data_IF_383228983322
#
_entry.id   IF_383228983322
#
_cell.length_a   1.000
_cell.length_b   1.000
_cell.length_c   1.000
_cell.angle_alpha   90.00
_cell.angle_beta   90.00
_cell.angle_gamma   90.00
#
_symmetry.space_group_name_H-M   'P 1'
#
loop_
_entity.id
_entity.type
_entity.pdbx_description
1 polymer ?
#
# COMPACT_ATOMS: atom_id res chain seq x y z
N UNK A 1 6.73 -19.38 42.80
CA UNK A 1 5.74 -19.96 42.14
C UNK A 1 4.11 -19.95 41.61
N UNK A 2 3.65 -19.21 41.12
CA UNK A 2 2.57 -18.93 40.72
C UNK A 2 2.62 -19.42 38.89
N UNK A 3 1.28 -20.58 39.36
CA UNK A 3 1.59 -22.00 38.66
C UNK A 3 0.81 -21.02 36.76
N UNK A 4 1.73 -21.46 35.79
CA UNK A 4 1.05 -21.59 34.37
C UNK A 4 0.09 -22.36 34.27
N UNK A 5 -1.03 -22.84 34.94
CA UNK A 5 -2.09 -23.94 34.54
C UNK A 5 -3.10 -22.60 34.47
N UNK A 6 -3.31 -21.70 35.09
CA UNK A 6 -4.50 -20.65 34.86
C UNK A 6 -4.29 -19.35 33.47
N UNK A 7 -3.54 -19.44 32.74
CA UNK A 7 -3.51 -19.11 31.11
C UNK A 7 -4.17 -20.15 30.32
N UNK A 8 -3.57 -21.01 30.51
CA UNK A 8 -4.14 -22.37 29.24
C UNK A 8 -5.56 -22.84 29.40
N UNK A 9 -6.39 -22.30 30.78
CA UNK A 9 -7.95 -22.12 30.59
C UNK A 9 -9.14 -20.91 29.69
N UNK A 10 -8.40 -19.96 30.19
CA UNK A 10 -8.54 -18.65 28.99
C UNK A 10 -8.03 -19.17 27.58
N UNK A 11 -7.29 -19.40 27.17
CA UNK A 11 -7.42 -19.34 25.65
C UNK A 11 -7.80 -20.62 25.41
N UNK A 12 -8.44 -21.56 25.85
CA UNK A 12 -9.05 -22.38 25.11
C UNK A 12 -11.05 -22.40 25.07
N UNK A 13 -11.39 -21.22 25.72
CA UNK A 13 -12.34 -21.21 25.51
C UNK A 13 -12.74 -20.01 24.75
N UNK A 14 -11.87 -19.84 24.30
CA UNK A 14 -12.27 -18.50 22.44
C UNK A 14 -12.07 -19.01 21.22
N UNK A 15 -11.99 -20.51 21.32
CA UNK A 15 -11.49 -21.13 20.12
C UNK A 15 -13.07 -21.78 19.13
N UNK A 16 -14.17 -21.35 19.50
CA UNK A 16 -15.26 -22.24 19.87
C UNK A 16 -16.32 -20.77 18.87
N UNK A 17 -15.57 -19.97 18.54
CA UNK A 17 -16.83 -18.73 18.17
C UNK A 17 -15.92 -18.85 16.15
N UNK A 18 -17.44 -18.97 15.37
CA UNK A 18 -16.85 -18.75 13.88
C UNK A 18 -16.57 -17.08 13.37
N UNK A 19 -16.76 -16.20 14.45
CA UNK A 19 -16.79 -14.83 14.40
C UNK A 19 -14.86 -14.58 14.48
N UNK A 20 -13.90 -15.43 14.96
CA UNK A 20 -12.71 -15.05 15.01
C UNK A 20 -11.84 -15.02 13.92
N UNK A 21 -12.65 -16.18 12.88
CA UNK A 21 -12.03 -16.31 11.87
C UNK A 21 -11.71 -15.10 10.78
N UNK A 22 -13.24 -13.98 10.84
CA UNK A 22 -13.31 -12.92 10.22
C UNK A 22 -12.49 -11.62 10.43
N UNK A 23 -12.12 -12.03 11.79
CA UNK A 23 -11.47 -10.92 12.21
C UNK A 23 -9.97 -10.62 11.80
N UNK A 24 -8.92 -11.70 10.94
CA UNK A 24 -7.78 -11.21 11.54
C UNK A 24 -6.80 -11.89 9.96
N UNK A 25 -7.65 -11.73 9.03
CA UNK A 25 -7.38 -11.56 7.44
C UNK A 25 -8.30 -10.29 6.48
N UNK A 26 -7.88 -9.05 7.12
CA UNK A 26 -7.39 -8.25 5.96
C UNK A 26 -6.32 -8.17 5.26
N UNK A 27 -6.78 -8.48 4.30
CA UNK A 27 -5.27 -8.41 2.84
C UNK A 27 -4.63 -6.78 2.87
N UNK A 28 -5.64 -6.26 3.40
CA UNK A 28 -5.49 -4.58 2.70
C UNK A 28 -4.65 -3.96 4.01
N UNK A 29 -4.16 -4.26 5.11
CA UNK A 29 -3.02 -3.80 5.81
C UNK A 29 -2.24 -2.90 5.18
N UNK A 30 -1.41 -1.70 4.54
CA UNK A 30 -1.03 -0.91 4.16
C UNK A 30 -0.09 -1.42 4.39
N UNK A 31 1.44 -2.02 4.14
CA UNK A 31 2.68 -2.95 4.27
C UNK A 31 3.29 -1.34 3.84
N UNK A 32 3.63 0.07 4.34
CA UNK A 32 4.63 0.85 3.37
C UNK A 32 5.64 0.16 2.34
N UNK A 33 5.05 0.06 0.82
CA UNK A 33 6.21 -0.22 0.06
C UNK A 33 6.49 0.93 -1.02
N UNK A 34 7.42 1.18 -1.28
CA UNK A 34 7.91 1.75 -2.41
C UNK A 34 7.42 1.52 -3.41
N UNK A 35 6.17 1.56 -4.44
CA UNK A 35 5.76 1.80 -5.54
C UNK A 35 6.23 2.71 -6.83
N UNK A 36 6.68 2.20 -7.67
CA UNK A 36 7.63 2.53 -9.39
C UNK A 36 5.73 2.69 -10.02
N UNK A 37 5.63 3.92 -10.48
CA UNK A 37 4.74 4.06 -11.80
C UNK A 37 5.52 2.82 -12.72
N UNK A 38 4.45 2.94 -13.70
CA UNK A 38 4.87 1.64 -15.01
C UNK A 38 5.85 1.61 -16.17
N UNK A 39 6.16 2.95 -16.21
CA UNK A 39 7.07 3.54 -16.61
C UNK A 39 8.75 3.76 -16.21
N UNK A 40 8.61 3.86 -14.84
CA UNK A 40 9.84 3.37 -14.03
C UNK A 40 10.11 2.40 -13.64
N UNK A 41 8.99 1.66 -13.33
CA UNK A 41 9.40 -0.28 -13.48
C UNK A 41 9.69 -0.78 -14.75
N UNK A 42 9.23 -0.27 -15.66
CA UNK A 42 9.51 -0.72 -16.81
C UNK A 42 11.16 -0.37 -17.50
N UNK A 43 11.76 0.93 -16.99
CA UNK A 43 13.00 1.90 -17.29
C UNK A 43 13.48 0.60 -16.43
N UNK A 44 13.79 0.05 -15.21
CA UNK A 44 14.35 -0.70 -14.13
C UNK A 44 14.23 -1.92 -14.70
N UNK A 45 13.28 -2.65 -15.14
CA UNK A 45 13.58 -4.05 -15.88
C UNK A 45 14.02 -4.10 -16.88
N UNK A 46 13.67 -2.59 -17.74
CA UNK A 46 14.37 -3.16 -19.11
C UNK A 46 16.48 -2.76 -18.88
N UNK A 47 16.72 -2.33 -17.63
CA UNK A 47 18.01 -2.17 -17.07
C UNK A 47 19.16 -3.46 -16.61
N UNK A 48 17.64 -4.25 -16.37
CA UNK A 48 17.70 -5.60 -16.05
C UNK A 48 17.81 -6.72 -17.45
N UNK A 49 17.65 -5.91 -18.22
CA UNK A 49 17.61 -7.11 -20.11
C UNK A 49 16.12 -7.42 -19.80
N UNK A 50 15.17 -7.31 -19.07
CA UNK A 50 13.85 -7.81 -19.40
C UNK A 50 13.34 -6.80 -20.40
N UNK A 51 12.64 -7.42 -21.66
CA UNK A 51 12.12 -7.16 -22.58
C UNK A 51 11.02 -6.06 -22.51
N UNK A 52 10.87 -5.13 -23.01
CA UNK A 52 9.33 -4.23 -22.48
C UNK A 52 9.13 -3.79 -24.23
N UNK A 53 8.06 -3.47 -24.58
CA UNK A 53 7.61 -2.65 -25.59
C UNK A 53 8.08 -1.04 -25.30
N UNK A 54 8.36 -0.31 -26.42
CA UNK A 54 9.10 1.03 -26.49
C UNK A 54 7.81 1.94 -26.42
N UNK A 55 8.25 2.98 -25.08
CA UNK A 55 7.72 3.88 -24.64
C UNK A 55 8.85 4.65 -23.97
N UNK A 56 7.75 6.18 -23.92
CA UNK A 56 8.25 7.19 -23.32
C UNK A 56 6.96 8.19 -22.32
N UNK A 57 7.40 8.26 -21.11
CA UNK A 57 6.72 9.45 -20.23
C UNK A 57 6.42 10.84 -20.52
N UNK A 58 5.20 11.59 -20.49
CA UNK A 58 5.07 13.01 -20.81
C UNK A 58 4.53 13.38 -19.51
N UNK A 59 4.82 14.62 -19.39
CA UNK A 59 4.19 15.15 -17.38
C UNK A 59 2.96 16.34 -18.67
N UNK A 60 2.72 16.52 -19.76
CA UNK A 60 2.06 17.77 -20.32
C UNK A 60 1.31 16.95 -21.92
N UNK A 61 0.37 17.45 -22.29
CA UNK A 61 -0.08 17.39 -23.74
C UNK A 61 0.78 17.58 -24.41
N UNK A 62 2.12 18.66 -24.76
CA UNK A 62 3.05 18.99 -25.26
C UNK A 62 3.70 18.19 -25.39
N UNK A 63 4.18 17.61 -24.49
CA UNK A 63 5.43 16.63 -24.82
C UNK A 63 5.17 15.32 -24.99
N UNK A 64 3.68 15.26 -24.76
CA UNK A 64 3.16 13.72 -25.31
C UNK A 64 3.08 13.48 -26.63
N UNK A 65 2.57 14.65 -27.21
CA UNK A 65 3.00 15.11 -28.57
C UNK A 65 4.24 15.05 -29.39
N UNK A 66 5.42 15.81 -28.49
CA UNK A 66 6.88 15.58 -29.20
C UNK A 66 7.60 14.00 -28.81
N UNK A 67 6.91 13.43 -28.01
CA UNK A 67 7.25 12.08 -28.03
C UNK A 67 6.85 10.82 -28.74
N UNK A 68 5.80 11.04 -29.06
CA UNK A 68 4.83 10.88 -29.60
C UNK A 68 5.41 10.89 -30.85
N UNK A 69 5.81 11.89 -31.36
CA UNK A 69 6.41 12.45 -32.58
C UNK A 69 7.75 11.89 -33.08
N UNK A 70 8.54 11.45 -31.83
CA UNK A 70 9.79 10.96 -31.70
C UNK A 70 9.78 9.51 -32.06
N UNK A 71 8.80 8.51 -31.40
CA UNK A 71 8.31 7.19 -31.75
C UNK A 71 7.87 7.20 -33.23
N UNK A 72 7.44 7.80 -33.36
CA UNK A 72 6.53 7.42 -35.44
C UNK A 72 7.84 7.83 -36.31
N UNK A 73 8.58 8.38 -36.00
CA UNK A 73 10.15 8.89 -37.28
C UNK A 73 10.61 7.46 -37.35
N UNK A 74 10.47 6.34 -36.35
CA UNK A 74 11.25 5.27 -36.26
C UNK A 74 10.61 4.21 -37.32
N UNK A 75 9.07 4.07 -36.80
CA UNK A 75 8.10 3.41 -37.83
C UNK A 75 6.25 3.85 -37.62
N UNK A 76 5.62 3.70 -38.64
CA UNK A 76 4.21 4.04 -38.72
C UNK A 76 3.11 3.10 -37.34
N UNK A 77 3.09 3.61 -36.24
CA UNK A 77 3.00 3.16 -34.81
C UNK A 77 1.53 3.26 -34.42
N UNK A 78 0.88 2.41 -34.13
CA UNK A 78 -0.36 2.71 -33.24
C UNK A 78 0.45 3.06 -31.71
N UNK A 79 -0.20 3.76 -30.90
CA UNK A 79 0.04 3.94 -29.74
C UNK A 79 -1.33 3.13 -28.33
N UNK A 80 -0.24 3.20 -27.46
CA UNK A 80 -1.03 3.28 -26.28
C UNK A 80 -0.96 4.62 -25.47
N UNK A 81 -1.74 5.18 -24.60
CA UNK A 81 -1.73 5.86 -23.19
C UNK A 81 -2.05 5.60 -22.36
N UNK A 82 -1.37 5.79 -21.70
CA UNK A 82 -1.05 4.84 -20.19
C UNK A 82 -1.31 6.31 -19.55
N UNK A 83 -2.58 6.36 -18.38
CA UNK A 83 -2.40 7.57 -17.24
C UNK A 83 -1.07 6.69 -16.21
N UNK A 84 -0.38 7.88 -15.30
CA UNK A 84 0.70 6.71 -14.57
C UNK A 84 -0.32 7.17 -13.23
N UNK A 85 -0.66 6.80 -12.68
CA UNK A 85 -0.95 6.19 -10.90
C UNK A 85 -0.26 5.29 -10.36
N UNK A 86 0.04 5.46 -9.27
CA UNK A 86 0.11 4.23 -8.03
C UNK A 86 -0.87 2.96 -7.69
N UNK A 87 -2.14 3.00 -8.75
CA UNK A 87 -3.40 2.62 -8.51
C UNK A 87 -3.67 1.37 -9.94
N UNK A 88 -4.15 0.14 -9.71
CA UNK A 88 -5.10 -0.46 -10.50
C UNK A 88 -6.27 -0.33 -10.99
N UNK A 89 -6.65 -1.01 -12.31
CA UNK A 89 -7.97 -0.88 -12.44
C UNK A 89 -7.68 0.66 -13.74
N UNK A 90 -7.10 0.77 -14.24
CA UNK A 90 -6.56 2.21 -15.01
C UNK A 90 -7.90 2.16 -15.78
N UNK A 91 -7.92 1.19 -16.70
CA UNK A 91 -8.46 1.11 -18.10
C UNK A 91 -10.20 1.56 -17.94
N UNK A 92 -10.71 0.62 -16.37
CA UNK A 92 -12.06 0.92 -16.32
C UNK A 92 -12.23 2.32 -15.26
N UNK A 93 -11.40 3.17 -14.74
CA UNK A 93 -11.61 4.43 -13.94
C UNK A 93 -12.00 5.15 -14.65
N UNK A 94 -12.38 6.21 -14.15
CA UNK A 94 -12.86 7.61 -14.72
C UNK A 94 -12.05 8.91 -14.07
N UNK A 95 -11.94 9.98 -15.10
CA UNK A 95 -11.24 11.35 -14.74
C UNK A 95 -12.59 12.06 -13.55
N UNK A 96 -12.11 12.40 -12.51
CA UNK A 96 -13.16 13.41 -11.86
C UNK A 96 -13.78 14.64 -12.10
N UNK A 97 -12.83 15.38 -12.89
CA UNK A 97 -13.09 16.83 -13.35
C UNK A 97 -13.57 17.29 -14.40
N UNK A 98 -13.79 15.75 -15.65
CA UNK A 98 -14.12 15.68 -16.95
C UNK A 98 -14.67 14.66 -17.24
N UNK A 99 -15.15 13.56 -16.21
CA UNK A 99 -16.07 12.93 -16.63
C UNK A 99 -15.23 11.52 -17.49
N UNK A 100 -14.16 12.20 -18.48
CA UNK A 100 -13.55 11.16 -19.17
C UNK A 100 -13.27 9.69 -18.80
N UNK A 101 -13.75 8.58 -19.53
CA UNK A 101 -13.87 7.57 -19.38
C UNK A 101 -12.14 6.91 -19.66
N UNK A 102 -12.01 5.94 -18.62
CA UNK A 102 -11.08 5.07 -19.06
C UNK A 102 -9.43 6.05 -18.76
N UNK A 103 -8.04 5.59 -17.96
CA UNK A 103 -6.82 5.65 -18.23
C UNK A 103 -6.10 4.65 -19.43
N UNK A 104 -6.55 4.08 -20.15
CA UNK A 104 -5.98 3.67 -21.01
C UNK A 104 -6.60 3.77 -22.68
N UNK A 105 -5.69 3.51 -23.00
CA UNK A 105 -6.42 4.41 -25.06
C UNK A 105 -5.30 3.76 -26.10
N UNK A 106 -5.86 3.00 -27.17
CA UNK A 106 -5.67 2.84 -27.78
C UNK A 106 -5.47 4.19 -29.14
N UNK A 107 -4.60 4.51 -29.67
CA UNK A 107 -4.60 5.79 -30.80
C UNK A 107 -3.81 5.78 -31.63
N UNK A 108 -4.28 6.07 -33.25
CA UNK A 108 -3.21 6.12 -34.55
C UNK A 108 -2.49 6.90 -34.80
N UNK A 109 -2.60 8.06 -34.25
CA UNK A 109 -2.06 9.27 -34.71
C UNK A 109 -1.05 10.15 -33.13
N UNK A 110 -0.81 11.13 -33.97
CA UNK A 110 0.25 11.94 -32.92
C UNK A 110 -1.03 13.20 -31.99
N UNK A 111 -1.74 13.73 -32.80
CA UNK A 111 -3.16 14.47 -32.82
C UNK A 111 -3.47 13.85 -31.63
N UNK A 112 -4.18 12.32 -31.63
CA UNK A 112 -4.92 12.08 -31.17
C UNK A 112 -4.14 11.43 -29.47
N UNK A 113 -2.72 11.58 -29.39
CA UNK A 113 -1.90 10.70 -28.23
C UNK A 113 -1.81 12.58 -27.04
N UNK A 114 -1.84 13.26 -28.09
CA UNK A 114 -1.67 14.98 -27.85
C UNK A 114 -3.07 15.13 -26.74
N UNK A 115 -4.16 15.40 -27.26
CA UNK A 115 -5.61 15.15 -27.07
C UNK A 115 -6.35 14.24 -25.98
N UNK A 116 -5.80 12.95 -25.85
CA UNK A 116 -5.97 11.94 -24.57
C UNK A 116 -4.77 12.44 -23.57
N UNK A 117 -3.67 12.96 -23.76
CA UNK A 117 -2.69 13.17 -22.65
C UNK A 117 -3.25 14.89 -22.04
N UNK A 118 -3.77 16.09 -22.58
CA UNK A 118 -4.78 17.03 -22.37
C UNK A 118 -5.94 16.35 -21.37
N UNK A 119 -6.80 14.88 -21.80
CA UNK A 119 -7.96 14.56 -20.83
C UNK A 119 -7.18 14.10 -19.38
N UNK A 120 -5.61 13.86 -19.18
CA UNK A 120 -5.27 13.04 -18.59
C UNK A 120 -4.58 13.86 -17.67
N UNK A 121 -3.42 14.65 -17.89
CA UNK A 121 -2.37 15.21 -17.01
C UNK A 121 -2.89 16.60 -16.34
N UNK A 122 -2.77 16.29 -14.76
CA UNK A 122 -2.93 17.13 -13.96
C UNK A 122 -4.58 16.81 -13.31
N UNK A 123 -4.91 15.56 -13.61
CA UNK A 123 -6.05 15.61 -13.43
C UNK A 123 -6.40 14.19 -12.28
N UNK A 124 -7.51 13.87 -11.64
CA UNK A 124 -7.49 12.47 -10.83
C UNK A 124 -8.36 11.48 -11.26
N UNK A 125 -7.55 10.33 -11.47
CA UNK A 125 -8.22 8.99 -12.12
C UNK A 125 -8.94 8.61 -11.12
N UNK A 126 -10.18 8.16 -11.02
CA UNK A 126 -10.92 7.67 -9.83
C UNK A 126 -10.58 5.88 -10.44
N UNK A 127 -10.37 4.94 -9.42
CA UNK A 127 -10.42 3.59 -10.17
C UNK A 127 -11.04 2.68 -8.71
N UNK A 128 -11.22 1.33 -9.03
CA UNK A 128 -11.79 0.46 -7.67
C UNK A 128 -11.17 0.63 -6.48
N UNK A 129 -9.21 0.71 -7.04
CA UNK A 129 -8.89 0.54 -6.02
C UNK A 129 -8.05 1.49 -5.41
N UNK A 130 -8.34 3.36 -6.04
CA UNK A 130 -8.13 4.51 -5.39
C UNK A 130 -9.49 5.12 -4.35
N UNK A 131 -10.28 4.02 -4.22
CA UNK A 131 -11.74 5.23 -3.50
C UNK A 131 -11.72 5.91 -4.55
N UNK A 132 -13.29 6.82 -3.84
CA UNK A 132 -14.08 7.96 -3.97
C UNK A 132 -12.74 9.25 -4.47
N UNK A 133 -11.36 9.74 -3.37
CA UNK A 133 -10.59 10.06 -3.41
C UNK A 133 -9.72 10.27 -4.83
N UNK A 134 -9.62 9.13 -5.98
CA UNK A 134 -8.95 9.11 -6.99
C UNK A 134 -7.39 9.16 -6.93
N UNK A 135 -6.99 9.27 -7.50
CA UNK A 135 -5.20 9.12 -7.76
C UNK A 135 -4.58 10.32 -8.80
N UNK A 136 -4.15 11.45 -8.66
CA UNK A 136 -3.65 12.61 -9.14
C UNK A 136 -2.62 12.15 -10.05
N UNK A 137 -3.21 11.96 -12.04
CA UNK A 137 -2.31 11.18 -12.80
C UNK A 137 -1.46 13.09 -13.15
N UNK A 138 -0.21 12.85 -13.18
CA UNK A 138 0.97 14.03 -13.07
C UNK A 138 1.30 13.62 -14.47
N UNK A 139 0.98 12.56 -15.15
CA UNK A 139 1.74 11.60 -16.36
C UNK A 139 1.20 11.08 -17.22
N UNK A 140 1.35 10.68 -18.46
CA UNK A 140 1.28 9.42 -19.22
C UNK A 140 2.67 8.96 -19.89
N UNK A 141 2.04 7.67 -19.79
CA UNK A 141 3.49 6.85 -20.43
C UNK A 141 2.21 6.23 -22.00
N UNK A 142 3.47 6.86 -22.89
CA UNK A 142 2.93 6.42 -24.21
C UNK A 142 3.83 5.45 -24.82
N UNK A 143 3.24 4.38 -25.01
CA UNK A 143 3.77 2.59 -25.07
C UNK A 143 3.20 2.62 -26.55
N UNK A 144 4.86 2.00 -27.30
CA UNK A 144 3.96 1.46 -29.04
C UNK A 144 2.59 0.53 -28.46
N UNK A 145 2.01 -0.02 -29.49
CA UNK A 145 0.71 -1.22 -29.75
C UNK A 145 1.57 -1.97 -30.13
N UNK A 146 1.83 -3.41 -29.57
CA UNK A 146 2.06 -4.87 -29.46
C UNK A 146 0.86 -5.27 -30.81
N UNK A 147 1.47 -6.21 -31.75
CA UNK A 147 0.54 -6.94 -32.53
C UNK A 147 0.37 -8.59 -31.50
N UNK A 148 -0.52 -8.22 -30.11
CA UNK A 148 -0.40 -9.54 -29.33
C UNK A 148 -1.09 -11.44 -29.97
N UNK A 149 -0.17 -12.20 -30.12
CA UNK A 149 -0.91 -13.22 -30.00
C UNK A 149 -1.80 -13.95 -28.84
N UNK A 150 -0.82 -13.83 -27.81
CA UNK A 150 -1.41 -14.45 -26.12
C UNK A 150 -0.79 -13.59 -25.23
N UNK A 151 -1.51 -13.48 -24.27
CA UNK A 151 -1.47 -12.97 -22.74
C UNK A 151 -1.17 -13.96 -21.68
N UNK A 152 -0.27 -13.45 -20.91
CA UNK A 152 -0.15 -14.50 -20.09
C UNK A 152 0.33 -13.85 -18.82
N UNK A 153 0.21 -14.34 -17.57
CA UNK A 153 0.80 -13.73 -16.17
C UNK A 153 2.17 -14.24 -15.79
N UNK A 154 3.15 -13.31 -15.07
CA UNK A 154 3.95 -13.59 -14.22
C UNK A 154 4.11 -12.65 -13.25
N UNK A 155 4.40 -13.37 -12.23
CA UNK A 155 4.59 -12.69 -10.83
C UNK A 155 6.19 -13.09 -10.26
N UNK A 156 7.00 -12.84 -9.14
CA UNK A 156 7.52 -12.67 -8.39
C UNK A 156 7.66 -12.42 -7.32
N UNK A 157 7.37 -12.72 -5.91
CA UNK A 157 7.41 -12.18 -4.95
C UNK A 157 7.64 -12.96 -3.67
N UNK A 158 8.16 -12.92 -2.56
CA UNK A 158 8.50 -13.19 -1.55
C UNK A 158 7.26 -14.31 -0.59
N UNK A 159 7.22 -14.98 -1.37
CA UNK A 159 6.49 -16.44 -0.25
C UNK A 159 6.73 -16.72 1.24
N UNK A 160 5.98 -15.92 2.19
CA UNK A 160 6.21 -16.00 3.36
C UNK A 160 6.47 -17.65 3.93
N UNK A 161 5.46 -18.09 3.51
CA UNK A 161 5.38 -19.47 3.71
C UNK A 161 6.43 -20.19 3.72
N UNK A 162 6.82 -19.82 2.83
CA UNK A 162 8.43 -21.29 2.06
C UNK A 162 9.31 -20.72 2.85
N UNK A 163 9.27 -19.28 2.57
CA UNK A 163 10.54 -18.44 2.92
C UNK A 163 11.65 -18.05 1.67
N UNK A 164 11.00 -17.95 0.81
CA UNK A 164 11.73 -17.80 -0.41
C UNK A 164 10.68 -16.96 -1.45
N UNK A 165 11.57 -16.15 -2.35
CA UNK A 165 11.25 -15.94 -3.65
C UNK A 165 10.55 -17.33 -4.37
N UNK A 166 9.19 -16.77 -4.84
CA UNK A 166 8.58 -17.59 -5.95
C UNK A 166 7.23 -16.68 -6.70
N UNK A 167 7.82 -17.74 -7.85
CA UNK A 167 7.64 -17.16 -9.37
C UNK A 167 5.88 -17.89 -9.29
N UNK A 168 5.18 -17.31 -9.51
CA UNK A 168 3.76 -17.17 -9.82
C UNK A 168 3.69 -16.87 -10.99
N UNK A 169 2.91 -17.74 -12.06
CA UNK A 169 2.92 -17.48 -13.27
C UNK A 169 1.66 -18.09 -13.86
N UNK A 170 0.93 -17.75 -14.66
CA UNK A 170 -0.43 -18.69 -15.64
C UNK A 170 -0.19 -18.18 -16.98
N UNK A 171 -0.95 -19.43 -18.15
CA UNK A 171 -1.23 -19.14 -19.05
C UNK A 171 -2.48 -17.94 -19.18
N UNK A 172 -3.22 -17.93 -18.36
CA UNK A 172 -4.40 -16.98 -18.19
C UNK A 172 -3.85 -15.38 -17.84
N UNK A 173 -3.34 -15.00 -18.76
CA UNK A 173 -3.27 -13.64 -18.34
C UNK A 173 -3.93 -12.11 -18.77
N UNK A 174 -3.54 -10.89 -18.43
CA UNK A 174 -4.98 -10.15 -19.20
C UNK A 174 -6.14 -9.64 -17.94
N UNK A 175 -5.85 -10.84 -16.63
CA UNK A 175 -7.06 -10.74 -15.98
C UNK A 175 -6.38 -10.44 -14.71
N UNK A 176 -7.36 -9.98 -13.53
CA UNK A 176 -6.42 -10.44 -11.94
C UNK A 176 -6.62 -12.02 -11.65
N UNK A 177 -5.02 -12.12 -11.27
CA UNK A 177 -4.61 -13.10 -11.30
C UNK A 177 -5.59 -13.80 -9.72
N UNK A 178 -6.55 -12.98 -8.97
CA UNK A 178 -6.62 -13.62 -7.68
C UNK A 178 -8.47 -14.18 -8.17
N UNK A 179 -8.44 -13.75 -8.80
CA UNK A 179 -10.08 -14.13 -9.41
C UNK A 179 -9.52 -15.51 -10.44
N UNK A 180 -8.84 -16.05 -11.05
CA UNK A 180 -8.07 -16.63 -11.53
C UNK A 180 -7.44 -17.84 -10.68
N UNK A 181 -7.08 -17.64 -9.94
CA UNK A 181 -6.48 -18.49 -8.08
C UNK A 181 -8.26 -19.00 -7.46
N UNK A 182 -9.37 -18.21 -7.57
CA UNK A 182 -10.40 -18.55 -7.56
C UNK A 182 -11.27 -19.68 -8.03
N UNK A 183 -11.00 -19.27 -9.83
CA UNK A 183 -12.17 -19.97 -10.93
C UNK A 183 -11.39 -20.82 -11.48
N UNK A 184 -9.84 -21.13 -11.45
CA UNK A 184 -8.91 -22.17 -12.61
C UNK A 184 -8.08 -21.93 -11.22
N UNK A 185 -7.84 -22.61 -10.40
CA UNK A 185 -6.71 -22.96 -9.42
C UNK A 185 -5.39 -23.52 -10.35
N UNK A 186 -6.15 -24.13 -11.19
CA UNK A 186 -4.94 -25.24 -12.04
C UNK A 186 -4.11 -24.30 -12.89
N UNK A 187 -4.79 -23.51 -13.35
CA UNK A 187 -3.71 -23.12 -14.77
C UNK A 187 -2.74 -22.00 -13.59
N UNK A 188 -2.65 -21.85 -12.41
CA UNK A 188 -1.75 -21.64 -11.39
C UNK A 188 -0.64 -21.87 -11.44
N UNK A 189 0.82 -21.63 -11.73
CA UNK A 189 1.71 -22.25 -11.63
C UNK A 189 2.53 -21.72 -10.37
N UNK A 190 3.60 -22.19 -9.96
CA UNK A 190 4.52 -22.00 -8.90
C UNK A 190 5.47 -22.62 -8.78
N UNK A 191 6.54 -21.39 -9.04
CA UNK A 191 8.25 -21.99 -8.72
C UNK A 191 9.01 -20.99 -7.84
N UNK A 192 9.17 -22.13 -6.51
CA UNK A 192 10.22 -21.55 -5.47
C UNK A 192 12.00 -21.43 -6.29
N UNK A 193 12.36 -20.20 -5.51
CA UNK A 193 13.93 -20.33 -6.22
C UNK A 193 14.57 -19.94 -5.01
N UNK A 194 15.19 -20.97 -4.84
CA UNK A 194 16.72 -20.95 -3.62
C UNK A 194 17.19 -20.05 -3.51
N UNK A 195 17.40 -18.70 -2.23
CA UNK A 195 17.92 -18.27 -2.27
C UNK A 195 19.58 -18.23 -1.57
N UNK A 196 19.60 -19.37 -1.58
CA UNK A 196 21.64 -19.94 -2.06
C UNK A 196 21.45 -20.23 -3.16
N UNK A 197 20.72 -20.93 -3.80
CA UNK A 197 21.60 -21.60 -5.06
C UNK A 197 21.22 -21.29 -6.54
N UNK A 198 19.76 -19.49 -6.00
CA UNK A 198 19.65 -19.15 -7.09
C UNK A 198 18.81 -20.23 -8.09
N UNK A 199 18.42 -19.49 -9.28
CA UNK A 199 17.46 -19.72 -10.44
C UNK A 199 18.15 -21.48 -10.85
N UNK A 200 17.24 -22.39 -11.23
CA UNK A 200 17.27 -23.66 -11.85
C UNK A 200 16.60 -23.50 -13.07
N UNK A 201 17.56 -23.67 -14.26
CA UNK A 201 17.44 -23.28 -15.77
C UNK A 201 16.49 -24.69 -16.06
N UNK A 202 16.41 -25.95 -15.30
CA UNK A 202 15.24 -26.92 -15.54
C UNK A 202 14.23 -26.78 -15.31
N UNK A 203 14.04 -26.30 -14.00
CA UNK A 203 12.96 -25.81 -13.64
C UNK A 203 12.28 -24.42 -14.51
N UNK A 204 12.96 -23.38 -14.97
CA UNK A 204 12.81 -22.65 -16.09
C UNK A 204 11.95 -23.23 -17.40
N UNK A 205 12.99 -23.96 -17.41
CA UNK A 205 12.36 -24.37 -19.36
C UNK A 205 11.19 -25.53 -18.58
N UNK A 206 10.82 -26.22 -17.78
CA UNK A 206 9.72 -26.49 -17.31
C UNK A 206 8.40 -25.48 -17.39
N UNK A 207 8.43 -24.33 -16.71
CA UNK A 207 7.70 -23.16 -16.74
C UNK A 207 7.12 -22.47 -18.15
N UNK A 208 8.34 -22.81 -19.07
CA UNK A 208 8.07 -22.86 -19.95
C UNK A 208 6.82 -23.33 -21.01
N UNK A 209 7.20 -24.73 -20.39
CA UNK A 209 5.80 -25.58 -21.06
C UNK A 209 4.35 -25.44 -20.09
N UNK A 210 4.16 -25.17 -19.26
CA UNK A 210 3.29 -24.78 -18.25
C UNK A 210 2.95 -23.52 -18.67
N UNK A 211 3.31 -22.38 -19.55
CA UNK A 211 2.99 -21.62 -19.90
C UNK A 211 2.40 -22.11 -21.07
N UNK A 212 2.41 -23.04 -22.30
CA UNK A 212 1.86 -22.87 -23.25
C UNK A 212 3.22 -22.62 -24.38
N UNK A 213 4.52 -21.92 -23.64
CA UNK A 213 5.26 -21.48 -24.91
C UNK A 213 6.61 -22.84 -25.56
N UNK A 214 6.12 -23.84 -25.70
CA UNK A 214 7.09 -24.96 -26.36
C UNK A 214 7.65 -24.80 -27.95
N UNK A 215 9.07 -24.49 -27.76
CA UNK A 215 9.63 -23.94 -29.04
C UNK A 215 10.64 -22.17 -28.33
N UNK A 216 9.65 -21.45 -27.46
CA UNK A 216 10.24 -20.27 -27.07
C UNK A 216 10.91 -20.60 -25.81
N UNK A 217 11.78 -22.02 -25.05
CA UNK A 217 12.16 -22.26 -23.61
C UNK A 217 13.27 -20.81 -23.41
N UNK A 218 13.83 -20.69 -24.66
CA UNK A 218 15.23 -19.67 -24.16
C UNK A 218 14.92 -18.62 -23.95
N UNK A 219 13.69 -17.46 -24.21
CA UNK A 219 13.12 -16.86 -24.13
C UNK A 219 12.37 -16.47 -22.74
N UNK A 220 11.64 -17.54 -22.27
CA UNK A 220 10.69 -17.43 -20.92
C UNK A 220 12.18 -17.93 -19.72
N UNK A 221 13.40 -18.55 -20.12
CA UNK A 221 14.62 -18.50 -19.31
C UNK A 221 15.17 -17.45 -18.84
N UNK A 222 15.41 -16.67 -20.16
CA UNK A 222 15.81 -15.21 -20.02
C UNK A 222 15.20 -13.91 -19.33
N UNK A 223 13.89 -14.15 -19.56
CA UNK A 223 12.80 -12.98 -18.61
C UNK A 223 12.87 -13.13 -17.41
N UNK A 224 12.69 -15.13 -17.19
CA UNK A 224 12.37 -15.50 -15.61
C UNK A 224 14.20 -14.86 -14.64
N UNK A 225 15.02 -15.16 -15.31
CA UNK A 225 16.14 -15.20 -14.95
C UNK A 225 16.39 -13.52 -14.58
N UNK A 226 16.25 -12.60 -15.76
CA UNK A 226 16.49 -11.06 -15.43
C UNK A 226 15.48 -10.25 -14.41
N UNK A 227 14.30 -11.03 -14.41
CA UNK A 227 12.91 -10.47 -13.42
C UNK A 227 14.07 -10.90 -11.99
N UNK A 228 14.50 -12.03 -11.61
CA UNK A 228 14.82 -12.43 -10.83
C UNK A 228 16.23 -11.65 -10.24
N UNK A 229 17.04 -11.37 -11.10
CA UNK A 229 18.21 -10.87 -10.92
C UNK A 229 18.09 -9.25 -10.80
N UNK A 230 16.82 -8.76 -11.27
CA UNK A 230 16.06 -7.31 -10.98
C UNK A 230 15.67 -7.36 -9.69
N UNK A 231 15.04 -8.52 -9.51
CA UNK A 231 14.17 -8.78 -7.73
C UNK A 231 15.06 -8.45 -6.84
N UNK A 232 16.60 -9.25 -7.22
CA UNK A 232 17.46 -9.73 -5.81
C UNK A 232 18.07 -8.63 -5.52
N UNK A 233 18.65 -7.70 -7.11
CA UNK A 233 19.76 -6.45 -6.58
C UNK A 233 18.89 -5.76 -6.39
N UNK A 234 18.08 -5.15 -6.87
CA UNK A 234 17.07 -3.85 -6.51
C UNK A 234 16.05 -3.95 -5.09
N UNK A 235 15.89 -5.23 -4.38
CA UNK A 235 15.63 -5.24 -2.76
C UNK A 235 13.73 -5.03 -3.70
N UNK A 236 13.08 -5.43 -4.70
CA UNK A 236 12.23 -5.62 -4.76
C UNK A 236 11.63 -6.99 -4.08
N UNK A 237 10.23 -6.51 -3.50
CA UNK A 237 9.29 -7.44 -2.92
C UNK A 237 8.23 -7.63 -3.63
N UNK A 238 7.62 -7.53 -4.77
CA UNK A 238 6.78 -8.01 -5.72
C UNK A 238 7.61 -7.13 -6.77
N UNK A 239 7.78 -8.18 -7.81
CA UNK A 239 7.44 -7.72 -9.45
C UNK A 239 6.41 -8.58 -10.38
N UNK A 240 5.37 -7.66 -10.81
CA UNK A 240 4.25 -8.33 -11.84
C UNK A 240 4.01 -7.82 -12.63
N UNK A 241 3.85 -8.74 -14.02
CA UNK A 241 4.24 -8.33 -15.32
C UNK A 241 2.63 -9.07 -15.81
N UNK A 242 1.72 -8.26 -15.85
CA UNK A 242 0.44 -8.15 -16.39
C UNK A 242 -0.47 -7.75 -17.41
N UNK A 243 -0.10 -7.83 -18.74
CA UNK A 243 0.20 -8.85 -19.15
C UNK A 243 1.51 -9.11 -19.72
N UNK A 244 2.11 -10.71 -19.48
CA UNK A 244 3.22 -10.78 -20.29
C UNK A 244 2.62 -10.87 -21.77
N UNK A 245 3.09 -10.68 -22.76
CA UNK A 245 2.94 -10.62 -24.12
C UNK A 245 3.50 -11.64 -24.85
N UNK A 246 3.06 -12.76 -25.71
CA UNK A 246 3.81 -12.83 -27.20
C UNK A 246 3.19 -12.42 -28.01
N UNK A 247 4.10 -11.66 -28.94
CA UNK A 247 3.68 -11.07 -30.22
C UNK A 247 3.35 -12.14 -31.44
N UNK A 248 2.83 -11.92 -32.24
CA UNK A 248 2.44 -12.29 -33.53
C UNK A 248 4.24 -13.08 -34.36
N UNK A 249 4.73 -12.21 -34.05
CA UNK A 249 6.23 -12.32 -34.71
C UNK A 249 7.10 -13.26 -33.73
N UNK A 250 6.66 -13.67 -32.47
CA UNK A 250 7.06 -14.66 -31.50
C UNK A 250 8.24 -13.86 -30.82
N UNK A 251 7.78 -12.61 -30.31
CA UNK A 251 8.68 -12.01 -29.01
C UNK A 251 7.88 -12.01 -27.87
N UNK A 252 8.90 -12.61 -26.62
CA UNK A 252 7.86 -12.69 -25.28
C UNK A 252 8.22 -10.94 -24.49
N UNK A 253 7.31 -10.35 -24.39
CA UNK A 253 7.45 -9.04 -23.45
C UNK A 253 7.07 -8.69 -22.44
N UNK A 254 7.43 -8.19 -21.26
CA UNK A 254 6.51 -7.36 -20.36
C UNK A 254 5.95 -6.17 -20.59
N UNK A 255 4.39 -6.20 -21.10
CA UNK A 255 3.74 -4.98 -22.01
C UNK A 255 3.05 -4.09 -20.81
N UNK A 256 2.77 -4.48 -19.61
CA UNK A 256 2.95 -3.83 -18.30
C UNK A 256 3.38 -4.40 -17.10
N UNK A 257 3.86 -3.54 -15.88
CA UNK A 257 4.79 -3.87 -14.74
C UNK A 257 4.32 -3.22 -13.93
N UNK A 258 4.40 -3.76 -12.56
CA UNK A 258 3.96 -3.53 -11.44
C UNK A 258 5.03 -3.84 -10.67
N UNK A 259 6.25 -2.70 -9.97
CA UNK A 259 7.16 -3.31 -8.80
C UNK A 259 7.10 -2.55 -7.83
N UNK A 260 7.17 -3.25 -6.64
CA UNK A 260 7.19 -2.86 -5.42
C UNK A 260 8.30 -3.06 -4.68
N UNK A 261 9.12 -2.05 -3.72
CA UNK A 261 10.43 -2.14 -3.55
C UNK A 261 10.08 -2.09 -1.82
N UNK A 262 11.23 -2.50 -1.11
CA UNK A 262 11.22 -3.00 0.40
C UNK A 262 11.73 -1.08 1.21
N UNK A 263 11.39 -0.69 1.28
CA UNK A 263 10.97 0.44 1.75
C UNK A 263 12.41 0.46 2.48
N UNK A 264 12.36 -0.75 3.66
CA UNK A 264 13.53 -0.74 4.65
C UNK A 264 14.92 -0.40 3.90
N UNK A 265 14.96 -1.10 2.67
CA UNK A 265 16.13 -1.10 2.02
C UNK A 265 16.89 0.21 1.21
N UNK A 266 15.91 0.63 1.16
CA UNK A 266 16.01 2.59 0.65
C UNK A 266 17.38 3.22 1.13
N UNK A 267 17.57 2.99 2.37
CA UNK A 267 19.42 3.34 2.63
C UNK A 267 20.31 3.18 1.60
N UNK A 268 20.26 1.56 1.26
CA UNK A 268 21.39 0.98 0.20
C UNK A 268 20.62 1.25 -1.72
N UNK A 269 19.60 1.50 -1.46
CA UNK A 269 18.67 1.73 -2.97
C UNK A 269 18.26 3.30 -3.13
N UNK A 270 19.25 4.23 -3.40
CA UNK A 270 19.14 5.42 -3.26
C UNK A 270 18.58 6.18 -4.38
N UNK A 271 18.92 5.78 -5.65
CA UNK A 271 18.16 6.11 -6.97
C UNK A 271 17.11 5.84 -7.02
N UNK A 272 16.54 5.06 -6.33
CA UNK A 272 15.33 4.06 -6.42
C UNK A 272 14.20 5.06 -5.41
N UNK A 273 14.51 4.82 -4.22
CA UNK A 273 13.96 6.44 -3.21
C UNK A 273 13.77 7.53 -3.78
N UNK A 274 14.85 8.57 -4.63
CA UNK A 274 14.82 9.78 -5.23
C UNK A 274 13.40 9.01 -6.13
N UNK A 275 12.93 8.83 -6.71
CA UNK A 275 11.70 8.50 -7.98
C UNK A 275 10.49 8.21 -7.22
N UNK A 276 10.38 7.83 -5.65
CA UNK A 276 8.81 7.79 -5.18
C UNK A 276 8.19 9.45 -5.32
N UNK A 277 7.50 8.92 -5.78
CA UNK A 277 6.18 10.24 -6.26
C UNK A 277 5.48 10.11 -5.30
N UNK A 278 5.48 11.07 -4.35
CA UNK A 278 4.93 11.11 -2.97
C UNK A 278 2.96 12.01 -3.46
N UNK A 279 3.86 12.51 -4.55
CA UNK A 279 1.88 13.03 -4.95
C UNK A 279 0.70 11.90 -4.85
N UNK A 280 1.37 10.53 -4.46
CA UNK A 280 0.05 9.53 -5.37
C UNK A 280 0.11 9.19 -3.66
N UNK A 281 0.44 9.44 -2.52
CA UNK A 281 0.35 9.16 -0.54
C UNK A 281 -0.86 9.80 -0.64
N UNK A 282 -1.00 9.40 -0.17
CA UNK A 282 -2.58 10.44 1.06
C UNK A 282 -1.68 11.53 1.79
N UNK A 283 -2.27 12.90 1.91
CA UNK A 283 -1.41 13.44 2.64
C UNK A 283 -1.34 14.07 3.91
N UNK A 284 -2.31 13.41 4.42
CA UNK A 284 -2.33 12.96 5.87
C UNK A 284 -1.17 11.74 6.44
N UNK A 285 -1.06 10.44 5.70
CA UNK A 285 0.18 9.91 6.08
C UNK A 285 1.71 10.52 5.17
N UNK A 286 1.45 11.00 4.41
CA UNK A 286 3.08 12.23 4.33
C UNK A 286 3.44 12.73 5.12
N UNK A 287 2.40 13.26 6.06
CA UNK A 287 2.82 14.45 6.82
C UNK A 287 3.43 13.42 8.20
N UNK A 288 2.67 12.73 8.45
CA UNK A 288 2.93 11.59 9.40
C UNK A 288 4.43 11.13 9.24
N UNK A 289 4.61 10.82 7.91
CA UNK A 289 5.70 10.43 7.83
C UNK A 289 7.38 11.33 7.61
N UNK A 290 7.17 12.37 8.20
CA UNK A 290 8.04 13.21 8.46
C UNK A 290 8.47 13.22 9.38
N UNK A 291 7.44 13.04 10.23
CA UNK A 291 7.76 12.81 11.98
C UNK A 291 8.37 11.25 12.62
N UNK A 292 8.27 10.80 11.68
CA UNK A 292 8.38 8.88 11.92
C UNK A 292 7.00 8.55 12.31
N UNK A 293 5.85 8.98 11.65
CA UNK A 293 4.80 8.01 12.38
C UNK A 293 4.31 7.28 11.43
N UNK A 294 3.88 5.99 11.71
CA UNK A 294 3.20 4.99 10.90
C UNK A 294 1.51 5.37 10.97
N UNK A 295 1.25 6.34 10.36
CA UNK A 295 -0.52 6.81 10.02
C UNK A 295 -0.84 5.55 8.67
N UNK A 296 -2.00 5.68 8.77
CA UNK A 296 -2.68 4.93 7.89
C UNK A 296 -4.26 5.60 8.11
N UNK A 297 -4.67 6.42 6.77
CA UNK A 297 -5.86 6.73 6.79
C UNK A 297 -6.98 5.52 6.75
N UNK A 298 -7.86 5.31 7.48
CA UNK A 298 -9.19 4.55 7.39
C UNK A 298 -10.72 4.86 7.02
N UNK A 299 -10.47 6.06 7.20
CA UNK A 299 -12.18 6.87 7.24
C UNK A 299 -13.08 6.16 8.34
N UNK A 300 -13.37 6.91 9.33
CA UNK A 300 -14.24 6.87 10.49
C UNK A 300 -14.35 8.13 11.27
N UNK A 301 -14.51 8.49 12.66
CA UNK A 301 -14.67 9.40 13.46
C UNK A 301 -14.19 9.68 15.20
N UNK A 302 -13.44 8.00 15.10
CA UNK A 302 -12.23 7.88 16.43
C UNK A 302 -10.96 7.92 15.85
N UNK A 303 -10.32 8.95 16.69
CA UNK A 303 -8.72 9.31 15.85
C UNK A 303 -8.20 8.47 17.19
N UNK A 304 -7.59 7.16 16.59
CA UNK A 304 -6.48 6.37 17.19
C UNK A 304 -4.81 6.56 17.62
N UNK A 305 -4.38 6.88 18.58
CA UNK A 305 -3.08 7.07 18.92
C UNK A 305 -2.51 6.10 19.70
N UNK A 306 -1.65 5.09 19.33
CA UNK A 306 -0.76 4.11 20.18
C UNK A 306 0.30 3.70 20.06
N UNK A 307 1.03 2.94 20.97
CA UNK A 307 2.50 2.65 20.91
C UNK A 307 2.10 0.79 20.48
N UNK A 308 3.23 0.78 19.30
CA UNK A 308 2.76 -0.58 18.60
C UNK A 308 1.93 -0.99 17.86
N UNK A 309 2.43 -1.53 16.72
CA UNK A 309 1.21 -1.92 15.54
C UNK A 309 0.31 -2.97 16.28
N UNK A 310 0.59 -4.21 16.52
CA UNK A 310 -0.48 -4.98 17.43
C UNK A 310 -1.04 -4.45 18.34
N UNK A 311 -0.50 -3.48 19.07
CA UNK A 311 -1.90 -2.52 20.14
C UNK A 311 -2.70 -1.60 19.14
N UNK A 312 -2.24 -0.87 18.51
CA UNK A 312 -2.85 -0.26 17.46
C UNK A 312 -4.01 -0.80 16.58
N UNK A 313 -3.44 -1.97 16.14
CA UNK A 313 -4.69 -2.96 15.47
C UNK A 313 -5.81 -3.54 16.46
N UNK A 314 -5.58 -3.74 17.55
CA UNK A 314 -6.54 -4.24 18.76
C UNK A 314 -6.94 -2.97 19.07
N UNK A 315 -6.75 -2.00 19.28
CA UNK A 315 -7.36 -0.62 19.58
C UNK A 315 -8.82 0.05 18.37
N UNK A 316 -8.30 -0.44 17.51
CA UNK A 316 -9.37 -0.36 16.49
C UNK A 316 -10.23 -1.48 16.20
N UNK A 317 -9.83 -2.68 16.59
CA UNK A 317 -10.82 -3.86 16.06
C UNK A 317 -12.14 -3.75 17.92
N UNK A 318 -11.24 -2.94 19.20
CA UNK A 318 -11.87 -3.21 20.47
C UNK A 318 -13.25 -1.93 19.75
N UNK A 319 -12.56 -0.68 19.44
CA UNK A 319 -13.39 0.46 18.89
C UNK A 319 -14.64 -0.27 18.13
N UNK A 320 -14.56 -0.82 17.09
CA UNK A 320 -15.20 -1.31 16.32
C UNK A 320 -16.43 -2.28 16.96
N UNK A 321 -15.32 -2.77 17.70
CA UNK A 321 -16.60 -4.03 18.50
C UNK A 321 -17.47 -3.44 19.23
N UNK A 322 -17.48 -2.18 19.71
CA UNK A 322 -18.05 -1.38 20.68
C UNK A 322 -19.14 -0.60 19.84
N UNK A 323 -18.89 -0.53 18.32
CA UNK A 323 -20.12 0.05 17.42
C UNK A 323 -19.27 1.59 17.14
N UNK A 324 -17.90 2.23 17.35
CA UNK A 324 -17.55 3.38 16.54
C UNK A 324 -16.62 2.81 15.67
N UNK A 325 -16.32 3.94 14.72
CA UNK A 325 -15.53 4.03 13.61
C UNK A 325 -13.98 4.41 13.70
N UNK A 326 -13.38 3.39 13.86
CA UNK A 326 -11.68 4.16 13.58
C UNK A 326 -11.62 4.78 12.48
N UNK A 327 -11.07 6.19 12.65
CA UNK A 327 -10.99 6.59 11.59
C UNK A 327 -9.55 6.40 10.76
N UNK A 328 -8.29 5.85 12.09
CA UNK A 328 -7.05 5.81 10.97
C UNK A 328 -6.67 4.57 12.21
N UNK A 329 -5.21 4.39 11.85
CA UNK A 329 -3.85 3.51 12.25
C UNK A 329 -2.98 4.35 12.86
N UNK A 330 -2.60 4.47 13.59
CA UNK A 330 -1.29 5.40 14.32
C UNK A 330 -0.59 4.80 15.01
N UNK A 331 0.73 4.42 14.86
CA UNK A 331 1.64 3.78 15.56
C UNK A 331 2.70 5.01 15.68
N UNK A 332 2.69 5.33 16.98
CA UNK A 332 3.97 6.58 17.28
C UNK A 332 5.21 6.03 17.90
N UNK A 333 5.37 4.54 17.90
CA UNK A 333 6.51 3.41 18.54
C UNK A 333 6.84 3.64 19.98
N UNK A 334 7.47 3.03 20.48
CA UNK A 334 7.82 2.71 21.78
C UNK A 334 8.09 4.24 22.76
N UNK A 335 8.74 5.19 22.41
CA UNK A 335 9.41 5.88 22.57
C UNK A 335 8.62 7.41 21.66
N UNK A 336 7.83 7.54 21.80
CA UNK A 336 7.10 8.76 21.77
C UNK A 336 6.94 9.87 22.36
N UNK A 337 7.81 11.09 22.51
CA UNK A 337 7.26 12.18 23.74
C UNK A 337 7.87 13.35 22.55
N UNK A 338 7.28 14.34 23.42
CA UNK A 338 7.77 15.54 23.06
C UNK A 338 7.05 16.11 21.55
N UNK A 339 7.52 16.27 20.76
CA UNK A 339 7.55 16.63 19.25
C UNK A 339 6.58 16.10 17.97
N UNK A 340 7.00 14.45 18.31
CA UNK A 340 6.38 13.21 17.57
C UNK A 340 4.49 13.34 18.13
N UNK A 341 4.58 13.23 19.46
CA UNK A 341 3.17 13.36 19.92
C UNK A 341 2.55 14.71 19.68
N UNK A 342 2.60 15.54 19.61
CA UNK A 342 2.15 17.11 19.33
C UNK A 342 2.09 17.03 17.81
N UNK A 343 2.63 16.33 17.26
CA UNK A 343 2.31 16.46 15.75
C UNK A 343 1.29 15.30 15.33
N UNK A 344 1.37 14.08 16.15
CA UNK A 344 0.06 13.07 16.15
C UNK A 344 -0.73 13.61 16.68
N UNK A 345 -1.25 13.89 17.63
CA UNK A 345 -2.45 14.89 18.15
C UNK A 345 -3.05 16.17 17.26
N UNK A 346 -2.28 16.99 16.57
CA UNK A 346 -2.56 17.90 15.79
C UNK A 346 -3.03 17.30 14.70
N UNK A 347 -2.06 16.27 13.91
CA UNK A 347 -2.77 15.38 12.45
C UNK A 347 -4.19 15.28 13.07
N UNK A 348 -4.80 14.01 14.39
CA UNK A 348 -6.02 13.95 14.50
C UNK A 348 -6.96 14.89 15.33
N UNK A 349 -6.65 16.20 16.07
CA UNK A 349 -7.73 17.25 15.91
C UNK A 349 -8.23 17.62 14.41
N UNK A 350 -7.14 17.97 13.61
CA UNK A 350 -7.23 18.80 12.75
C UNK A 350 -8.52 17.95 11.54
N UNK A 351 -8.59 16.84 11.57
CA UNK A 351 -9.01 15.92 10.72
C UNK A 351 -10.25 16.08 10.88
N UNK A 352 -11.31 16.58 9.96
CA UNK A 352 -12.55 16.96 10.13
C UNK A 352 -13.58 15.59 10.46
N UNK A 353 -13.35 14.15 10.12
CA UNK A 353 -13.98 13.64 10.21
C UNK A 353 -14.03 12.95 11.82
N UNK A 354 -12.55 12.80 12.19
CA UNK A 354 -12.21 12.88 13.58
C UNK A 354 -13.55 13.59 14.53
N UNK A 355 -14.20 12.88 15.66
CA UNK A 355 -14.86 13.54 16.75
C UNK A 355 -14.53 13.47 18.20
N UNK A 356 -13.39 12.25 18.42
CA UNK A 356 -12.91 12.18 19.50
C UNK A 356 -11.68 11.19 19.08
N UNK A 357 -10.45 11.18 20.42
CA UNK A 357 -9.34 11.07 19.90
C UNK A 357 -9.13 10.13 21.47
N UNK A 358 -8.59 8.60 21.19
CA UNK A 358 -8.25 7.54 21.93
C UNK A 358 -7.50 7.52 21.73
N UNK A 359 -6.11 8.05 23.01
CA UNK A 359 -4.84 7.47 22.92
C UNK A 359 -4.88 6.04 24.05
N UNK A 360 -4.05 5.03 23.21
CA UNK A 360 -4.21 3.89 24.39
C UNK A 360 -2.57 3.78 24.24
N UNK A 361 -2.03 3.80 25.58
CA UNK A 361 -0.37 3.60 25.50
C UNK A 361 0.14 2.81 26.76
N UNK A 362 0.71 1.71 26.22
CA UNK A 362 1.16 0.94 27.33
C UNK A 362 2.73 0.93 27.59
N UNK A 363 2.98 1.50 28.40
CA UNK A 363 4.31 2.25 29.25
C UNK A 363 5.19 1.01 29.96
N UNK A 364 6.17 0.82 28.50
CA UNK A 364 7.03 -0.42 29.01
C UNK A 364 8.28 0.45 29.27
N UNK A 365 9.07 1.34 28.89
CA UNK A 365 10.08 2.48 29.02
C UNK A 365 9.85 3.19 29.37
N UNK A 366 8.42 3.91 28.60
CA UNK A 366 8.21 5.11 29.18
C UNK A 366 7.26 5.45 29.98
N UNK A 367 7.48 6.36 30.84
CA UNK A 367 6.78 7.02 32.33
C UNK A 367 5.48 7.86 31.79
N UNK A 368 4.32 7.06 32.22
CA UNK A 368 2.88 7.62 32.06
C UNK A 368 2.63 8.96 32.59
N UNK A 369 3.45 9.14 34.02
CA UNK A 369 3.33 10.81 33.85
C UNK A 369 4.18 11.88 33.23
N UNK A 370 5.28 11.42 32.39
CA UNK A 370 5.81 12.32 31.60
C UNK A 370 5.07 12.42 30.13
N UNK A 371 4.25 11.40 29.77
CA UNK A 371 3.66 11.01 28.96
C UNK A 371 2.39 11.91 29.05
N UNK A 372 2.04 12.37 30.28
CA UNK A 372 0.71 12.78 30.35
C UNK A 372 0.67 14.43 30.24
N UNK A 373 2.11 15.02 31.41
CA UNK A 373 2.28 16.02 31.22
C UNK A 373 2.55 16.61 29.89
N UNK A 374 3.47 15.93 28.55
CA UNK A 374 3.37 16.09 27.29
C UNK A 374 2.17 16.50 26.89
N UNK A 375 0.71 15.69 27.15
CA UNK A 375 -0.40 15.74 26.44
C UNK A 375 -0.83 16.89 27.43
N UNK A 376 -0.86 17.23 28.19
CA UNK A 376 -1.27 18.71 28.71
C UNK A 376 -0.84 19.37 28.57
N UNK A 377 0.76 19.86 28.12
CA UNK A 377 1.26 21.15 27.75
C UNK A 377 0.73 21.26 25.96
N UNK A 378 0.67 19.99 25.46
CA UNK A 378 0.90 19.90 23.93
C UNK A 378 -1.51 20.64 24.20
N UNK A 379 -2.09 19.94 24.48
CA UNK A 379 -3.01 20.32 24.96
C UNK A 379 -3.30 22.15 24.61
N UNK A 380 -2.78 22.53 26.16
CA UNK A 380 -2.63 24.17 26.73
C UNK A 380 -2.25 25.28 25.40
N UNK A 381 -1.03 24.34 24.50
CA UNK A 381 -0.89 25.24 23.64
C UNK A 381 -1.27 25.45 22.27
N UNK A 382 -1.65 23.82 21.95
CA UNK A 382 -2.99 24.18 20.69
C UNK A 382 -4.13 24.07 20.53
N UNK A 383 -4.48 24.30 22.17
CA UNK A 383 -6.56 24.10 22.48
C UNK A 383 -6.92 23.04 21.54
N UNK A 384 -6.59 21.92 21.88
CA UNK A 384 -7.12 20.96 20.73
C UNK A 384 -8.85 20.76 21.30
N UNK A 385 -9.93 20.47 20.34
CA UNK A 385 -11.13 20.92 20.64
C UNK A 385 -11.88 19.94 20.64
N UNK A 386 -11.12 18.90 20.25
CA UNK A 386 -12.09 17.11 20.48
C UNK A 386 -11.55 16.44 22.17
N UNK A 387 -12.16 15.75 22.12
CA UNK A 387 -12.12 15.33 23.62
C UNK A 387 -11.57 14.09 23.39
N UNK A 388 -10.16 13.81 24.28
CA UNK A 388 -9.17 13.01 24.29
C UNK A 388 -10.30 11.41 25.47
N UNK A 389 -9.99 10.56 25.38
CA UNK A 389 -10.03 9.39 25.91
C UNK A 389 -8.54 8.57 25.64
N UNK A 390 -8.33 8.56 27.23
CA UNK A 390 -6.47 8.45 27.69
C UNK A 390 -7.02 6.74 28.64
N UNK A 391 -6.00 6.02 27.72
CA UNK A 391 -5.80 5.02 28.82
C UNK A 391 -4.39 4.60 28.46
N UNK A 392 -3.79 4.58 30.07
CA UNK A 392 -2.48 4.21 30.44
C UNK A 392 -2.06 3.54 30.97
N UNK A 393 -1.19 2.64 31.01
CA UNK A 393 -0.72 1.31 32.06
C UNK A 393 0.31 1.25 31.68
N UNK A 394 1.37 1.28 33.23
CA UNK A 394 2.99 0.78 33.51
C UNK A 394 3.18 1.92 34.13
N UNK A 395 4.63 2.31 34.19
CA UNK A 395 5.22 3.06 35.36
C UNK A 395 4.08 4.27 35.54
N UNK A 396 4.20 4.65 36.67
CA UNK A 396 3.67 5.86 37.13
C UNK A 396 1.89 6.23 36.34
N UNK A 397 1.29 5.42 36.30
CA UNK A 397 -0.10 5.60 35.38
C UNK A 397 -0.88 5.95 36.95
N UNK A 398 -0.58 5.33 37.92
CA UNK A 398 -1.43 6.57 39.14
C UNK A 398 -1.52 7.70 39.33
N UNK A 399 -0.04 8.41 39.07
CA UNK A 399 0.38 9.26 39.29
C UNK A 399 -0.11 10.22 37.94
N UNK A 400 -0.37 9.44 36.88
CA UNK A 400 -0.83 10.26 35.80
C UNK A 400 -2.62 10.13 35.97
N UNK A 401 -2.78 9.24 36.17
CA UNK A 401 -4.62 9.54 36.35
C UNK A 401 -4.81 10.82 37.55
N UNK A 402 -4.22 10.86 38.48
CA UNK A 402 -4.40 12.01 39.46
C UNK A 402 -3.72 13.49 39.05
N UNK A 403 -3.62 13.35 37.69
CA UNK A 403 -2.86 14.41 37.49
C UNK A 403 -3.74 15.18 36.06
N UNK A 404 -5.19 13.88 36.16
CA UNK A 404 -6.09 14.43 35.63
C UNK A 404 -7.18 14.08 36.36
N UNK A 405 -7.42 13.42 36.97
CA UNK A 405 -9.00 13.65 38.32
C UNK A 405 -9.39 14.99 38.88
N UNK A 406 -10.56 15.00 38.49
CA UNK A 406 -11.04 16.07 39.16
C UNK A 406 -11.11 17.33 37.84
N UNK A 407 -10.27 17.37 36.66
CA UNK A 407 -10.27 17.93 35.30
C UNK A 407 -10.89 17.47 34.70
N UNK A 408 -11.47 16.35 34.11
CA UNK A 408 -11.39 15.62 33.24
C UNK A 408 -12.25 16.40 32.11
N UNK A 409 -13.33 17.48 32.52
CA UNK A 409 -14.33 18.15 31.20
C UNK A 409 -13.91 19.64 30.90
N UNK A 410 -12.34 20.18 32.13
CA UNK A 410 -11.96 21.11 31.93
C UNK A 410 -10.89 21.06 30.78
N UNK A 411 -10.32 20.19 31.58
CA UNK A 411 -9.24 19.80 30.33
C UNK A 411 -9.67 18.85 28.90
N UNK A 412 -10.66 18.30 29.22
CA UNK A 412 -11.17 17.65 27.71
C UNK A 412 -10.70 16.05 27.41
N UNK A 413 -10.05 15.79 28.86
CA UNK A 413 -9.63 14.53 28.93
C UNK A 413 -9.97 13.40 29.78
N UNK A 414 -10.44 12.38 29.38
CA UNK A 414 -10.64 11.02 29.94
C UNK A 414 -9.89 10.05 30.52
N UNK A 415 -9.41 10.39 31.76
CA UNK A 415 -8.55 8.83 31.47
C UNK A 415 -9.57 7.26 32.37
N UNK A 416 -8.56 6.32 31.88
CA UNK A 416 -8.89 4.87 31.75
C UNK A 416 -7.53 4.25 32.54
N UNK A 417 -8.06 3.18 32.98
CA UNK A 417 -6.80 1.98 33.43
C UNK A 417 -6.86 1.12 32.18
N UNK A 418 -8.75 0.58 32.35
CA UNK A 418 -8.82 -0.53 31.45
C UNK A 418 -9.16 -0.69 29.87
N UNK A 419 -8.84 -1.24 29.56
CA UNK A 419 -8.82 -1.38 27.48
C UNK A 419 -10.40 -1.33 27.67
N UNK A 420 -11.04 -2.37 27.58
CA UNK A 420 -12.33 -2.46 27.49
C UNK A 420 -13.40 -0.81 27.88
N UNK A 421 -12.63 -0.44 28.92
CA UNK A 421 -13.59 0.63 29.80
C UNK A 421 -13.62 2.07 28.90
N UNK A 422 -12.42 1.98 28.59
CA UNK A 422 -11.83 3.28 27.46
C UNK A 422 -12.12 3.47 26.00
N UNK A 423 -12.48 1.93 25.57
CA UNK A 423 -13.40 2.16 23.96
C UNK A 423 -14.73 2.15 24.28
N UNK A 424 -15.38 2.01 25.47
CA UNK A 424 -16.96 2.30 25.47
C UNK A 424 -16.96 3.74 25.75
N UNK A 425 -15.96 4.35 26.75
CA UNK A 425 -16.09 5.55 26.85
C UNK A 425 -15.75 6.62 25.26
N UNK A 426 -15.21 5.97 24.91
CA UNK A 426 -14.78 6.76 23.58
C UNK A 426 -15.74 6.70 22.63
N UNK A 427 -16.05 5.80 22.43
CA UNK A 427 -17.37 5.38 21.80
C UNK A 427 -19.13 6.04 21.89
N UNK A 428 -18.80 6.13 23.55
CA UNK A 428 -19.66 6.53 24.00
C UNK A 428 -20.24 8.15 23.94
N UNK A 429 -18.46 8.95 24.11
CA UNK A 429 -18.62 10.18 24.13
C UNK A 429 -18.75 10.51 22.72
N UNK A 430 -18.02 10.05 21.40
CA UNK A 430 -18.67 10.26 20.38
C UNK A 430 -20.32 10.21 19.94
N UNK A 431 -20.83 8.87 20.47
CA UNK A 431 -22.54 9.18 20.34
C UNK A 431 -23.49 9.69 20.99
N UNK A 432 -22.67 10.63 22.25
CA UNK A 432 -23.10 12.04 22.60
C UNK A 432 -23.24 13.01 22.18
N UNK A 433 -22.38 13.63 21.36
CA UNK A 433 -21.62 14.66 20.40
C UNK A 433 -23.12 14.51 19.19
N UNK A 434 -23.57 13.85 18.87
CA UNK A 434 -25.28 13.78 18.07
C UNK A 434 -26.06 13.85 18.71
#
# INVERSE_FOLDING_TARGET
MFSMQNMSRAVRSCSSSKANKALIVDKNLPMRRMKLHEYQAGALLHSHKVRIPLGNVAFSAKEAREEATKMSAKHGIEYVVKAQVLGGGRGLGHFKETGFQGGVHIVDTVEKVENIADQMCGKTLVTKQSGADGLICNSVYIVEKLAIDKELYLSLTLDRNAGCPTFIFSPAGGMSIEDVAETNPEKIFKLQVDPVNGINKDHLVQAAKDLGLVGMEDQVVDMFTNIYDCFMKRDCDMVEINPLVVTKDGALLAADSKVTVDSNATYRQKDLAEQEDKSQQNEKERVAGEFDLNYIHIGGNIGCLVNGAGLAMSTMDIVKSYGGEPANFLDVGGSAEGEQLEMALKLLNDDQDVKAIFINIFGGILRCDNLTESILKANEKNKFSKPIVLRLKGTNSDIAKKMIEGKEKELGIYFNEDFDSAAQQVCSVVASLH
#
